data_IF_961276673427
#
_entry.id   IF_961276673427
#
_cell.length_a   1.000
_cell.length_b   1.000
_cell.length_c   1.000
_cell.angle_alpha   90.00
_cell.angle_beta   90.00
_cell.angle_gamma   90.00
#
_symmetry.space_group_name_H-M   'P 1'
#
loop_
_entity.id
_entity.type
_entity.pdbx_description
1 polymer ?
#
# COMPACT_ATOMS: atom_id res chain seq x y z
N UNK A 1 13.28 -7.89 -7.14
CA UNK A 1 13.99 -7.54 -6.22
C UNK A 1 13.73 -7.06 -4.94
N UNK A 2 13.11 -5.95 -5.26
CA UNK A 2 12.86 -5.22 -3.85
C UNK A 2 11.21 -5.32 -3.07
N UNK A 3 10.33 -5.65 -4.18
CA UNK A 3 9.12 -5.98 -3.31
C UNK A 3 8.74 -7.01 -2.94
N UNK A 4 9.39 -8.37 -3.41
CA UNK A 4 9.40 -9.93 -2.94
C UNK A 4 10.13 -9.30 -1.69
N UNK A 5 11.02 -8.80 -1.11
CA UNK A 5 11.76 -8.47 -0.04
C UNK A 5 10.42 -8.16 0.83
N UNK A 6 9.81 -7.09 0.49
CA UNK A 6 8.67 -6.59 1.38
C UNK A 6 7.49 -7.71 1.57
N UNK A 7 7.22 -8.38 0.57
CA UNK A 7 6.15 -9.63 1.22
C UNK A 7 6.22 -10.37 2.27
N UNK A 8 8.19 -10.58 2.25
CA UNK A 8 9.07 -11.38 2.96
C UNK A 8 9.17 -11.17 4.36
N UNK A 9 9.00 -10.02 4.60
CA UNK A 9 9.31 -9.29 5.33
C UNK A 9 7.91 -8.89 6.30
N UNK A 10 6.65 -8.73 5.88
CA UNK A 10 5.07 -9.38 6.21
C UNK A 10 5.16 -10.53 6.29
N UNK A 11 5.82 -11.61 6.53
CA UNK A 11 5.95 -12.81 6.52
C UNK A 11 6.91 -13.36 7.63
N UNK A 12 7.79 -12.56 7.94
CA UNK A 12 8.83 -12.80 8.68
C UNK A 12 8.63 -12.20 10.53
N UNK A 13 7.92 -11.27 10.05
CA UNK A 13 7.72 -10.62 11.61
C UNK A 13 6.56 -11.23 12.73
N UNK A 14 6.02 -12.49 12.01
CA UNK A 14 5.13 -13.47 12.40
C UNK A 14 5.86 -14.40 13.75
N UNK A 15 7.15 -14.54 13.08
CA UNK A 15 8.35 -15.52 13.98
C UNK A 15 9.59 -14.78 14.30
N UNK A 16 9.60 -13.74 15.69
CA UNK A 16 10.81 -14.05 16.04
C UNK A 16 10.07 -12.99 17.38
N UNK A 17 9.97 -14.04 18.42
CA UNK A 17 10.09 -13.82 19.89
C UNK A 17 11.30 -14.36 20.50
N UNK A 18 12.28 -13.57 21.38
CA UNK A 18 13.23 -14.04 22.60
C UNK A 18 14.45 -14.18 21.31
N UNK A 19 15.11 -12.81 21.57
CA UNK A 19 16.72 -13.25 22.82
C UNK A 19 17.50 -11.62 22.58
N UNK A 20 17.56 -11.83 24.73
CA UNK A 20 18.42 -10.77 25.10
C UNK A 20 19.65 -10.85 25.27
N UNK A 21 20.91 -9.64 25.18
CA UNK A 21 22.28 -10.06 25.61
C UNK A 21 22.74 -8.78 24.73
N UNK A 22 24.36 -8.65 25.55
CA UNK A 22 24.39 -7.08 26.01
C UNK A 22 25.40 -6.40 24.98
N UNK A 23 25.30 -5.08 24.81
CA UNK A 23 26.39 -4.14 24.47
C UNK A 23 27.61 -4.56 24.55
N UNK A 24 28.26 -3.72 23.53
CA UNK A 24 29.84 -3.67 23.14
C UNK A 24 29.79 -2.23 22.65
N UNK A 25 30.79 -1.22 23.45
CA UNK A 25 31.08 -0.06 23.11
C UNK A 25 32.49 0.12 22.39
N UNK A 26 32.12 0.69 20.90
CA UNK A 26 33.65 0.56 20.46
C UNK A 26 33.61 2.41 20.17
N UNK A 27 34.78 3.12 20.64
CA UNK A 27 34.99 4.39 20.25
C UNK A 27 35.63 4.94 19.16
N UNK A 28 35.27 5.64 18.08
CA UNK A 28 36.18 6.66 17.43
C UNK A 28 37.26 6.06 16.45
N UNK A 29 37.27 6.92 14.98
CA UNK A 29 37.69 8.13 15.49
C UNK A 29 37.12 10.04 14.15
N UNK A 30 37.46 10.33 13.61
CA UNK A 30 37.39 11.63 13.37
C UNK A 30 37.98 12.18 12.58
N UNK A 31 37.37 12.39 11.37
CA UNK A 31 37.60 13.79 10.57
C UNK A 31 38.65 13.38 8.88
N UNK A 32 39.18 13.70 7.74
CA UNK A 32 38.84 14.86 7.35
C UNK A 32 37.35 15.22 6.30
N UNK A 33 36.59 15.76 5.95
CA UNK A 33 36.73 17.43 5.30
C UNK A 33 37.50 16.98 3.55
N UNK A 34 36.09 17.19 3.22
CA UNK A 34 36.17 17.79 1.75
C UNK A 34 37.22 17.68 0.63
N UNK A 35 37.06 16.86 -0.40
CA UNK A 35 37.40 17.23 -1.51
C UNK A 35 35.89 17.83 -2.56
N UNK A 36 36.17 19.28 -3.12
CA UNK A 36 35.14 19.37 -4.52
C UNK A 36 35.22 18.14 -5.56
N UNK A 37 33.94 17.61 -5.76
CA UNK A 37 33.78 16.89 -7.24
C UNK A 37 32.95 18.22 -7.64
N UNK A 38 32.99 18.09 -8.66
CA UNK A 38 32.53 19.54 -9.63
C UNK A 38 30.70 18.96 -9.87
N UNK A 39 29.77 19.89 -9.45
CA UNK A 39 28.74 20.16 -10.44
C UNK A 39 28.59 19.87 -11.93
N UNK A 40 28.24 18.00 -12.03
CA UNK A 40 27.71 17.97 -13.16
C UNK A 40 26.16 18.48 -13.12
N UNK A 41 26.13 18.97 -14.32
CA UNK A 41 24.55 19.50 -15.05
C UNK A 41 23.64 17.92 -14.64
N UNK A 42 22.72 18.51 -14.14
CA UNK A 42 22.04 16.82 -14.41
C UNK A 42 21.31 16.71 -15.24
N UNK A 43 21.59 15.24 -15.71
CA UNK A 43 21.41 14.53 -16.70
C UNK A 43 19.72 14.82 -17.13
N UNK A 44 19.24 15.71 -18.14
CA UNK A 44 18.32 15.88 -18.79
C UNK A 44 17.51 14.45 -18.83
N UNK A 45 16.24 14.00 -18.64
CA UNK A 45 15.63 12.62 -18.55
C UNK A 45 15.63 12.65 -19.94
N UNK A 46 16.45 12.61 -21.31
CA UNK A 46 16.21 12.29 -22.45
C UNK A 46 15.95 10.53 -22.69
N UNK A 47 14.84 10.03 -21.97
CA UNK A 47 14.35 9.03 -22.69
C UNK A 47 14.96 8.26 -24.54
N UNK A 48 15.73 7.40 -24.51
CA UNK A 48 16.26 6.69 -25.07
C UNK A 48 15.06 5.94 -26.59
N UNK A 49 14.74 7.09 -26.95
CA UNK A 49 13.29 7.00 -28.17
C UNK A 49 14.40 6.30 -29.20
N UNK A 50 15.06 5.59 -29.16
CA UNK A 50 15.86 4.62 -30.31
C UNK A 50 16.09 3.36 -29.90
N UNK A 51 14.98 2.69 -29.09
CA UNK A 51 14.77 1.31 -28.99
C UNK A 51 14.11 0.68 -30.01
N UNK A 52 14.80 -0.16 -31.20
CA UNK A 52 14.44 -0.80 -32.09
C UNK A 52 12.78 -1.00 -32.22
N UNK A 53 12.63 -1.15 -33.16
CA UNK A 53 11.37 -2.14 -33.99
C UNK A 53 11.05 -3.37 -33.63
N UNK A 54 11.17 -4.00 -32.54
CA UNK A 54 11.17 -5.27 -32.66
C UNK A 54 9.73 -5.54 -31.95
N UNK A 55 8.49 -6.20 -32.60
CA UNK A 55 7.13 -6.07 -32.40
C UNK A 55 7.28 -6.98 -31.15
N UNK A 56 6.66 -5.76 -29.61
CA UNK A 56 7.16 -6.26 -28.26
C UNK A 56 6.30 -7.78 -28.27
N UNK A 57 6.73 -8.84 -27.75
CA UNK A 57 5.95 -9.90 -27.40
C UNK A 57 4.72 -9.79 -26.53
N UNK A 58 3.55 -10.35 -27.03
CA UNK A 58 2.64 -9.55 -26.22
C UNK A 58 2.06 -10.99 -25.49
N UNK A 59 2.59 -10.20 -24.28
CA UNK A 59 2.44 -11.10 -23.03
C UNK A 59 1.20 -10.84 -22.29
N UNK A 60 1.05 -12.56 -21.52
CA UNK A 60 0.02 -12.33 -20.81
C UNK A 60 -0.19 -11.36 -19.74
N UNK A 61 -1.63 -10.78 -19.72
CA UNK A 61 -1.73 -9.60 -18.35
C UNK A 61 -0.46 -8.24 -18.18
N UNK A 62 0.26 -7.79 -19.51
CA UNK A 62 0.97 -6.85 -20.03
C UNK A 62 0.79 -5.97 -21.06
N UNK A 63 0.21 -4.54 -20.97
CA UNK A 63 -0.16 -3.80 -21.82
C UNK A 63 -1.13 -4.35 -22.47
N UNK A 64 -1.42 -4.58 -24.23
CA UNK A 64 -2.00 -4.65 -25.05
C UNK A 64 -2.48 -6.88 -24.44
N UNK A 65 -1.77 -7.41 -24.33
CA UNK A 65 -1.64 -8.67 -23.14
C UNK A 65 -3.03 -8.85 -21.95
N UNK A 66 -3.30 -8.06 -21.64
CA UNK A 66 -4.76 -7.63 -20.69
C UNK A 66 -5.72 -8.31 -21.26
N UNK A 67 -6.03 -8.44 -22.48
CA UNK A 67 -7.15 -8.73 -23.69
C UNK A 67 -6.68 -10.31 -23.50
N UNK A 68 -6.01 -10.76 -23.30
CA UNK A 68 -5.45 -12.46 -23.71
C UNK A 68 -6.21 -12.78 -22.31
N UNK A 69 -6.98 -14.23 -22.54
CA UNK A 69 -7.29 -15.08 -21.58
C UNK A 69 -6.64 -15.03 -19.75
N UNK A 70 -7.03 -14.44 -19.19
CA UNK A 70 -6.75 -14.92 -17.60
C UNK A 70 -6.52 -16.26 -17.39
N UNK A 71 -5.60 -16.28 -16.32
CA UNK A 71 -6.03 -17.36 -15.54
C UNK A 71 -6.99 -17.72 -15.51
N UNK A 72 -7.46 -16.87 -14.09
CA UNK A 72 -8.54 -16.59 -13.39
C UNK A 72 -10.51 -17.45 -15.10
N UNK A 73 -9.56 -16.70 -15.70
CA UNK A 73 -10.85 -17.32 -17.02
C UNK A 73 -12.04 -15.76 -16.75
N UNK A 74 -12.01 -14.76 -15.69
CA UNK A 74 -13.08 -13.76 -15.35
C UNK A 74 -13.09 -12.94 -16.51
N UNK A 75 -11.91 -12.36 -16.55
CA UNK A 75 -11.87 -11.32 -18.25
C UNK A 75 -12.55 -12.11 -18.96
N UNK A 76 -12.76 -13.44 -19.52
CA UNK A 76 -13.53 -13.84 -20.78
C UNK A 76 -15.14 -14.38 -20.85
N UNK A 77 -15.78 -13.90 -19.11
CA UNK A 77 -16.83 -13.97 -19.42
C UNK A 77 -17.63 -12.68 -19.89
N UNK A 78 -19.33 -12.93 -19.65
CA UNK A 78 -20.19 -11.59 -19.92
C UNK A 78 -19.43 -10.62 -18.39
N UNK A 79 -19.63 -9.63 -19.76
CA UNK A 79 -19.39 -8.11 -18.48
C UNK A 79 -20.45 -8.58 -17.14
N UNK A 80 -21.31 -8.77 -17.03
CA UNK A 80 -22.63 -8.65 -15.99
C UNK A 80 -22.25 -9.70 -15.12
N UNK A 81 -21.24 -10.61 -15.32
CA UNK A 81 -20.98 -11.97 -14.94
C UNK A 81 -19.83 -11.12 -13.84
N UNK A 82 -18.71 -10.73 -14.68
CA UNK A 82 -17.06 -10.10 -14.55
C UNK A 82 -17.74 -8.84 -13.26
N UNK A 83 -19.19 -8.17 -13.06
CA UNK A 83 -19.37 -7.05 -12.52
C UNK A 83 -19.83 -7.66 -11.34
N UNK A 84 -20.66 -8.42 -11.36
CA UNK A 84 -21.26 -9.44 -9.77
C UNK A 84 -19.86 -10.15 -9.39
N UNK A 85 -18.91 -10.37 -10.01
CA UNK A 85 -17.78 -10.73 -9.16
C UNK A 85 -17.01 -9.87 -8.37
N UNK A 86 -16.83 -8.68 -9.51
CA UNK A 86 -15.85 -7.57 -8.76
C UNK A 86 -16.71 -7.25 -7.56
N UNK A 87 -18.08 -6.87 -7.57
CA UNK A 87 -19.01 -6.28 -6.29
C UNK A 87 -19.17 -7.14 -5.25
N UNK A 88 -19.18 -8.58 -5.46
CA UNK A 88 -18.84 -9.84 -4.71
C UNK A 88 -17.11 -9.90 -3.76
N UNK A 89 -16.43 -9.43 -4.89
CA UNK A 89 -15.35 -9.51 -3.61
C UNK A 89 -15.22 -8.18 -3.14
N UNK A 90 -16.17 -6.97 -3.59
CA UNK A 90 -15.70 -5.58 -2.80
C UNK A 90 -16.26 -5.78 -1.55
N UNK A 91 -17.78 -6.20 -1.50
CA UNK A 91 -18.69 -6.27 -0.44
C UNK A 91 -18.05 -7.56 0.69
N UNK A 92 -17.48 -8.63 0.42
CA UNK A 92 -17.00 -9.59 1.17
C UNK A 92 -15.55 -8.98 1.66
N UNK A 93 -14.52 -7.87 1.12
CA UNK A 93 -13.63 -7.13 1.79
C UNK A 93 -14.35 -6.22 2.62
N UNK A 94 -14.91 -5.87 1.97
CA UNK A 94 -16.19 -4.83 3.00
C UNK A 94 -16.43 -5.13 4.53
N UNK A 95 -17.03 -6.46 4.60
CA UNK A 95 -17.95 -7.21 5.96
C UNK A 95 -16.80 -7.60 6.30
N UNK A 96 -15.49 -8.44 5.93
CA UNK A 96 -14.56 -9.25 6.75
C UNK A 96 -13.54 -7.71 7.17
N UNK A 97 -13.68 -6.75 6.62
CA UNK A 97 -12.99 -5.27 7.45
C UNK A 97 -13.98 -5.16 8.95
N UNK A 98 -15.18 -4.99 8.43
CA UNK A 98 -15.94 -4.73 9.66
C UNK A 98 -16.18 -5.81 10.83
N UNK A 99 -16.12 -7.35 10.32
CA UNK A 99 -16.41 -8.23 11.34
C UNK A 99 -14.92 -8.18 12.44
N UNK A 100 -13.36 -8.39 11.20
CA UNK A 100 -12.60 -7.38 12.02
C UNK A 100 -12.39 -6.46 13.34
N UNK A 101 -12.72 -5.46 12.28
CA UNK A 101 -12.80 -3.98 13.32
C UNK A 101 -13.52 -4.10 14.30
N UNK A 102 -15.02 -4.65 14.20
CA UNK A 102 -15.72 -4.75 15.19
C UNK A 102 -15.66 -6.33 15.99
N UNK A 103 -16.38 -7.33 15.93
CA UNK A 103 -16.22 -8.09 16.86
C UNK A 103 -15.10 -9.12 17.24
N UNK A 104 -14.56 -8.96 16.45
CA UNK A 104 -12.59 -9.81 16.93
C UNK A 104 -12.21 -8.87 17.67
N UNK A 105 -11.78 -7.26 17.21
CA UNK A 105 -11.08 -6.55 17.76
C UNK A 105 -11.68 -6.33 19.00
N UNK A 106 -13.49 -6.48 19.17
CA UNK A 106 -13.85 -6.30 20.46
C UNK A 106 -13.63 -7.55 21.08
N UNK A 107 -13.69 -8.54 21.08
CA UNK A 107 -13.07 -9.93 21.33
C UNK A 107 -11.66 -9.67 22.60
N UNK A 108 -10.66 -9.13 21.63
CA UNK A 108 -9.30 -8.96 21.38
C UNK A 108 -8.98 -7.67 22.39
N UNK A 109 -9.92 -7.14 22.61
CA UNK A 109 -9.64 -5.79 23.39
C UNK A 109 -9.22 -5.55 25.23
N UNK A 110 -8.06 -5.53 25.68
CA UNK A 110 -7.60 -5.93 27.13
C UNK A 110 -7.04 -7.09 26.86
N UNK A 111 -6.55 -8.31 26.30
CA UNK A 111 -5.89 -9.26 26.16
C UNK A 111 -4.54 -8.63 26.06
N UNK A 112 -3.48 -9.52 26.60
CA UNK A 112 -1.84 -9.13 26.59
C UNK A 112 -1.68 -9.10 25.11
N UNK A 113 -1.99 -9.47 24.68
CA UNK A 113 -1.64 -9.64 22.70
C UNK A 113 -1.82 -8.17 21.83
N UNK A 114 -2.68 -7.88 22.17
CA UNK A 114 -3.81 -6.57 22.20
C UNK A 114 -3.06 -5.83 22.46
N UNK A 115 -2.68 -5.59 24.03
CA UNK A 115 -1.86 -4.51 24.13
C UNK A 115 -0.72 -4.35 23.85
N UNK A 116 0.29 -5.44 23.76
CA UNK A 116 1.44 -5.71 22.90
C UNK A 116 1.30 -5.16 21.26
N UNK A 117 0.90 -5.82 20.83
CA UNK A 117 0.72 -5.28 19.14
C UNK A 117 -0.07 -4.18 18.89
N UNK A 118 -1.02 -3.47 19.72
CA UNK A 118 -1.76 -2.37 19.29
C UNK A 118 -0.42 -1.08 18.53
N UNK A 119 0.38 -0.66 20.01
CA UNK A 119 1.24 0.58 20.02
C UNK A 119 2.63 0.19 18.40
N UNK A 120 2.61 -1.27 18.20
CA UNK A 120 3.31 -1.32 16.43
C UNK A 120 2.75 -1.23 16.11
N UNK A 121 1.51 -0.97 15.55
CA UNK A 121 0.53 -0.95 14.38
C UNK A 121 0.74 0.08 13.54
N UNK A 122 1.39 1.38 14.11
CA UNK A 122 2.12 2.70 13.52
C UNK A 122 3.16 2.15 12.50
N UNK A 123 4.00 1.39 12.53
CA UNK A 123 4.91 1.02 11.63
C UNK A 123 4.17 0.57 10.33
N UNK A 124 3.01 0.33 9.93
CA UNK A 124 2.33 -0.12 8.77
C UNK A 124 2.88 1.54 7.93
N UNK A 125 3.00 2.57 8.52
CA UNK A 125 3.50 3.93 8.41
C UNK A 125 4.72 3.95 7.31
N UNK A 126 5.96 2.62 7.83
CA UNK A 126 6.94 2.34 7.07
C UNK A 126 6.43 1.34 5.38
N UNK A 127 5.96 0.89 5.83
CA UNK A 127 4.93 -0.13 4.59
C UNK A 127 4.60 1.19 3.82
N UNK A 128 3.23 1.50 3.83
CA UNK A 128 3.06 2.74 3.26
C UNK A 128 3.79 3.83 2.53
N UNK A 129 5.06 4.20 3.30
CA UNK A 129 5.78 5.15 2.96
C UNK A 129 6.70 4.61 1.31
N UNK A 130 6.72 2.96 1.76
CA UNK A 130 7.76 2.33 0.67
C UNK A 130 6.87 2.03 -0.64
N UNK A 131 5.48 1.49 -0.39
CA UNK A 131 4.96 1.62 -1.31
C UNK A 131 4.33 2.82 -2.25
N UNK A 132 4.68 4.07 -1.63
CA UNK A 132 4.53 5.48 -2.28
C UNK A 132 5.79 5.89 -3.23
N UNK A 133 6.80 5.64 -2.61
CA UNK A 133 7.98 5.70 -3.07
C UNK A 133 8.04 4.36 -4.46
N UNK A 134 7.62 3.01 -4.48
CA UNK A 134 7.44 2.13 -5.41
C UNK A 134 6.57 2.78 -6.66
N UNK A 135 5.53 3.78 -6.52
CA UNK A 135 4.22 3.97 -7.52
C UNK A 135 5.36 5.00 -8.25
N UNK A 136 6.61 5.39 -7.96
CA UNK A 136 7.18 6.44 -8.83
C UNK A 136 8.81 5.93 -9.46
N UNK A 137 8.99 5.04 -8.57
CA UNK A 137 10.40 4.16 -9.36
C UNK A 137 9.45 2.96 -10.75
N UNK A 138 8.73 2.20 -10.25
CA UNK A 138 8.34 1.24 -10.89
C UNK A 138 6.74 1.78 -11.84
N UNK A 139 6.21 2.58 -11.81
CA UNK A 139 5.37 3.64 -12.17
C UNK A 139 4.27 2.77 -13.24
N UNK A 140 5.10 2.24 -14.39
CA UNK A 140 4.48 1.35 -15.53
C UNK A 140 3.56 0.29 -15.08
N UNK A 141 4.31 -0.56 -13.95
CA UNK A 141 3.78 -1.50 -13.30
C UNK A 141 2.45 -1.37 -12.29
N UNK A 142 2.79 -0.55 -12.13
CA UNK A 142 1.30 0.29 -11.60
C UNK A 142 0.19 0.43 -12.12
N UNK A 143 0.61 1.38 -13.51
CA UNK A 143 0.14 1.87 -13.90
C UNK A 143 -0.94 0.39 -15.17
N UNK A 144 -0.23 -0.88 -15.14
CA UNK A 144 -0.56 -1.69 -15.95
C UNK A 144 -1.60 -2.62 -15.24
N UNK A 145 -1.53 -2.78 -13.71
CA UNK A 145 -2.66 -3.07 -13.10
C UNK A 145 -4.06 -1.81 -12.44
N UNK A 146 -3.41 -0.73 -12.96
CA UNK A 146 -5.09 0.30 -12.89
C UNK A 146 -6.03 -0.47 -13.60
N UNK A 147 -7.29 -0.74 -13.48
CA UNK A 147 -8.23 -1.16 -14.87
C UNK A 147 -8.59 0.03 -15.20
N UNK A 148 -8.68 -0.13 -16.62
CA UNK A 148 -8.73 0.74 -17.78
C UNK A 148 -10.64 0.77 -17.80
N UNK A 149 -10.77 2.24 -18.18
CA UNK A 149 -12.40 2.95 -18.22
C UNK A 149 -12.91 1.59 -19.11
N UNK A 150 -14.33 0.77 -18.34
CA UNK A 150 -15.23 -0.22 -18.84
C UNK A 150 -14.92 -1.27 -18.20
N UNK A 151 -13.78 -1.27 -17.47
CA UNK A 151 -13.68 -2.87 -17.23
C UNK A 151 -14.72 -3.33 -16.11
N UNK A 152 -14.83 -4.34 -16.60
CA UNK A 152 -16.17 -5.18 -15.50
C UNK A 152 -17.87 -4.12 -15.99
N UNK A 153 -17.29 -3.77 -16.91
CA UNK A 153 -19.10 -2.38 -17.46
C UNK A 153 -19.62 -2.14 -16.57
N UNK A 154 -18.83 -1.48 -15.42
CA UNK A 154 -18.59 -0.38 -14.95
C UNK A 154 -17.84 -0.09 -14.44
N UNK A 155 -16.43 -0.05 -14.33
CA UNK A 155 -15.73 1.08 -13.42
C UNK A 155 -15.19 2.19 -14.48
N UNK A 156 -15.21 3.30 -13.97
CA UNK A 156 -14.95 4.75 -14.80
C UNK A 156 -14.13 5.51 -13.52
N UNK A 157 -13.25 5.97 -14.17
CA UNK A 157 -12.24 6.83 -13.32
C UNK A 157 -12.35 8.37 -14.46
N UNK A 158 -12.19 9.52 -13.54
CA UNK A 158 -11.49 10.70 -14.84
C UNK A 158 -10.62 10.88 -14.56
N UNK A 159 -9.69 10.21 -14.35
CA UNK A 159 -8.19 10.48 -15.16
C UNK A 159 -7.38 9.61 -15.55
N UNK A 160 -6.00 9.64 -15.93
CA UNK A 160 -5.33 8.51 -16.83
C UNK A 160 -5.15 7.71 -15.45
N UNK A 161 -4.28 6.66 -16.34
CA UNK A 161 -3.81 5.41 -15.08
C UNK A 161 -2.66 5.92 -14.52
N UNK A 162 -1.53 6.85 -14.80
CA UNK A 162 -0.87 7.78 -14.89
C UNK A 162 -0.72 8.26 -13.78
N UNK A 163 -1.93 9.42 -14.02
CA UNK A 163 -2.41 10.13 -12.71
C UNK A 163 -2.90 9.95 -11.39
N UNK A 164 -4.08 8.44 -11.69
CA UNK A 164 -4.07 7.99 -10.32
C UNK A 164 -2.95 7.39 -9.56
N UNK A 165 -1.92 6.74 -10.11
CA UNK A 165 -0.78 5.39 -9.79
C UNK A 165 0.31 6.92 -9.32
N UNK A 166 0.61 8.25 -9.49
CA UNK A 166 0.93 9.10 -8.91
C UNK A 166 0.67 9.59 -7.88
N UNK A 167 -0.86 10.08 -7.71
CA UNK A 167 -1.52 10.56 -7.02
C UNK A 167 -1.72 9.69 -5.50
N UNK A 168 -2.28 8.27 -6.08
CA UNK A 168 -2.23 7.46 -4.75
C UNK A 168 -0.56 7.36 -4.15
N UNK A 169 0.38 7.24 -4.91
CA UNK A 169 1.78 7.73 -4.64
C UNK A 169 2.27 8.75 -3.20
N UNK A 170 1.68 9.87 -3.59
CA UNK A 170 1.72 10.76 -2.70
C UNK A 170 1.32 10.52 -1.90
N UNK A 171 0.00 10.01 -1.62
CA UNK A 171 -1.03 9.91 -0.67
C UNK A 171 -0.47 8.93 0.69
N UNK A 172 0.13 7.74 -0.59
CA UNK A 172 0.78 6.85 0.22
C UNK A 172 2.07 7.13 1.12
N UNK A 173 2.99 8.15 0.43
CA UNK A 173 4.08 8.72 1.59
C UNK A 173 3.64 10.07 2.22
N UNK A 174 2.59 10.53 1.86
CA UNK A 174 2.33 11.54 2.73
C UNK A 174 1.66 10.94 4.28
N UNK A 175 0.91 9.82 3.93
CA UNK A 175 -0.04 9.51 5.01
C UNK A 175 0.91 8.51 5.66
N UNK A 176 1.77 7.51 5.01
CA UNK A 176 2.72 6.71 5.74
C UNK A 176 3.89 7.85 6.61
N UNK A 177 4.26 8.95 6.14
CA UNK A 177 5.51 9.89 6.77
C UNK A 177 4.33 10.52 8.11
N UNK A 178 3.08 10.68 7.94
CA UNK A 178 2.27 11.58 9.18
C UNK A 178 2.41 10.71 9.86
N UNK A 179 1.92 9.11 9.95
CA UNK A 179 1.71 8.11 10.96
C UNK A 179 3.18 7.80 11.51
N UNK A 180 4.18 8.09 10.49
CA UNK A 180 5.62 7.68 11.86
C UNK A 180 5.72 8.90 12.11
N UNK A 181 6.03 10.39 11.32
CA UNK A 181 5.93 11.24 12.45
C UNK A 181 4.78 11.03 14.18
N UNK A 182 3.79 10.86 13.90
CA UNK A 182 3.08 10.86 15.17
C UNK A 182 3.53 9.96 15.93
N UNK A 183 3.84 8.42 15.46
CA UNK A 183 4.36 7.64 16.49
C UNK A 183 5.52 7.55 17.08
N UNK A 184 5.92 8.36 16.22
CA UNK A 184 7.50 8.77 16.61
C UNK A 184 8.18 9.52 18.11
N UNK A 185 6.94 10.78 17.64
CA UNK A 185 6.75 11.84 18.63
C UNK A 185 6.27 11.46 19.78
N UNK A 186 5.37 10.43 20.12
CA UNK A 186 4.64 10.07 21.01
C UNK A 186 5.92 9.11 22.21
N UNK A 187 6.25 8.36 21.08
CA UNK A 187 7.95 7.36 21.72
C UNK A 187 8.83 8.03 22.26
N UNK A 188 9.29 9.58 21.57
CA UNK A 188 10.14 10.73 22.34
C UNK A 188 9.40 11.13 23.07
N UNK A 189 8.30 10.87 23.99
CA UNK A 189 7.77 12.12 25.31
C UNK A 189 7.17 13.64 24.62
N UNK A 190 7.16 13.50 23.75
CA UNK A 190 7.23 14.89 22.41
C UNK A 190 5.66 14.82 22.71
N UNK A 191 4.62 15.88 23.23
CA UNK A 191 3.31 16.61 22.62
C UNK A 191 3.34 17.45 21.53
N UNK A 192 2.78 17.11 20.60
CA UNK A 192 2.40 17.65 19.52
C UNK A 192 1.67 18.74 19.53
N UNK A 193 2.06 19.56 19.26
CA UNK A 193 0.67 20.83 18.96
C UNK A 193 -0.50 20.67 18.45
N UNK A 194 -1.47 20.89 19.81
CA UNK A 194 -3.06 20.84 19.10
C UNK A 194 -3.46 21.22 17.82
N UNK A 195 -2.84 22.13 17.13
CA UNK A 195 -3.09 22.56 15.81
C UNK A 195 -2.87 21.10 14.65
N UNK A 196 -2.16 20.51 14.79
CA UNK A 196 -1.60 19.58 14.02
C UNK A 196 -2.96 17.88 14.15
N UNK A 197 -3.79 17.96 15.00
CA UNK A 197 -4.50 17.22 15.11
C UNK A 197 -4.04 15.86 15.45
N UNK A 198 -5.15 15.08 16.06
CA UNK A 198 -4.50 13.53 15.58
C UNK A 198 -3.76 12.43 14.79
N UNK A 199 -2.67 12.99 14.85
CA UNK A 199 -1.75 12.89 13.51
C UNK A 199 -1.83 11.41 13.14
N UNK A 200 -1.75 10.09 13.94
CA UNK A 200 -1.69 9.08 13.26
C UNK A 200 -3.24 8.55 13.64
N UNK A 201 -4.12 9.14 13.64
CA UNK A 201 -5.32 8.75 13.40
C UNK A 201 -5.51 9.67 11.96
N UNK A 202 -5.54 10.52 11.97
CA UNK A 202 -5.63 11.27 10.54
C UNK A 202 -4.78 10.52 9.23
N UNK A 203 -4.05 10.33 9.76
CA UNK A 203 -2.81 8.95 9.23
C UNK A 203 -3.62 8.34 8.39
N UNK A 204 -4.28 7.41 9.28
CA UNK A 204 -4.48 6.10 9.29
C UNK A 204 -6.32 5.94 8.66
N UNK A 205 -6.89 7.02 8.67
CA UNK A 205 -8.24 7.44 8.55
C UNK A 205 -7.73 7.71 6.69
N UNK A 206 -6.82 8.42 5.89
CA UNK A 206 -6.43 9.10 5.09
C UNK A 206 -6.23 7.58 4.04
N UNK A 207 -4.89 6.71 4.73
CA UNK A 207 -4.50 5.56 4.49
C UNK A 207 -5.76 4.77 4.49
N UNK A 208 -6.54 4.33 4.79
CA UNK A 208 -8.31 3.30 5.12
C UNK A 208 -8.93 3.72 4.08
N UNK A 209 -8.96 4.88 3.29
CA UNK A 209 -9.97 5.13 2.01
C UNK A 209 -8.90 5.25 1.19
N UNK A 210 -8.14 5.40 1.30
CA UNK A 210 -6.87 5.20 -0.50
C UNK A 210 -6.59 3.32 -0.46
N UNK A 211 -6.73 2.77 0.69
CA UNK A 211 -6.55 0.94 0.36
C UNK A 211 -8.07 0.73 -0.12
N UNK A 212 -9.21 0.94 0.83
CA UNK A 212 -10.18 1.07 -0.21
C UNK A 212 -10.23 1.37 -2.00
N UNK A 213 -9.75 2.65 -1.81
CA UNK A 213 -9.85 3.39 -3.03
C UNK A 213 -9.12 2.28 -4.10
N UNK A 214 -7.55 1.43 -3.72
CA UNK A 214 -6.91 1.08 -4.45
C UNK A 214 -7.12 -0.55 -4.62
N UNK A 215 -8.65 -0.91 -3.79
CA UNK A 215 -8.52 -2.23 -3.97
C UNK A 215 -9.29 -3.14 -5.02
N UNK A 216 -9.63 -2.04 -6.31
CA UNK A 216 -10.40 -2.45 -7.02
C UNK A 216 -8.73 -2.57 -8.49
N UNK A 217 -7.93 -2.37 -8.04
CA UNK A 217 -7.02 -2.76 -8.88
C UNK A 217 -5.73 -3.88 -8.42
N UNK A 218 -6.48 -4.15 -7.54
CA UNK A 218 -5.74 -5.88 -6.47
C UNK A 218 -6.67 -6.70 -7.34
N UNK A 219 -8.36 -6.34 -7.65
CA UNK A 219 -9.31 -7.62 -7.94
C UNK A 219 -8.98 -6.91 -9.77
N UNK A 220 -8.13 -5.93 -9.85
CA UNK A 220 -8.05 -6.35 -11.98
C UNK A 220 -6.97 -7.18 -11.95
N UNK A 221 -5.60 -7.28 -11.06
CA UNK A 221 -4.87 -8.18 -10.81
C UNK A 221 -5.66 -9.75 -11.15
N UNK A 222 -6.54 -9.86 -9.88
CA UNK A 222 -6.46 -11.21 -10.16
C UNK A 222 -7.64 -11.82 -11.24
N UNK A 223 -8.55 -10.68 -11.94
CA UNK A 223 -9.70 -11.01 -12.62
C UNK A 223 -8.85 -11.02 -14.00
N UNK A 224 -8.33 -10.14 -14.29
CA UNK A 224 -7.14 -10.04 -15.77
C UNK A 224 -6.07 -10.32 -16.03
N UNK A 225 -5.39 -11.06 -14.58
CA UNK A 225 -3.92 -11.48 -14.71
C UNK A 225 -2.92 -10.51 -14.91
N UNK A 226 -3.46 -9.06 -14.48
CA UNK A 226 -2.72 -8.21 -14.77
C UNK A 226 -1.27 -8.19 -13.71
N UNK A 227 -0.01 -8.39 -14.70
CA UNK A 227 0.95 -8.81 -13.44
C UNK A 227 1.40 -7.34 -13.14
N UNK A 228 2.64 -7.67 -11.68
CA UNK A 228 3.44 -6.21 -11.65
C UNK A 228 4.34 -7.47 -10.38
N UNK A 229 5.30 -7.45 -10.57
CA UNK A 229 5.71 -6.30 -11.20
C UNK A 229 5.99 -6.93 -12.75
N UNK A 230 6.57 -6.14 -13.84
CA UNK A 230 5.81 -6.53 -15.18
C UNK A 230 6.85 -7.55 -15.82
N UNK A 231 8.05 -8.11 -15.10
CA UNK A 231 8.64 -8.80 -15.08
C UNK A 231 8.56 -10.55 -14.93
N UNK A 232 7.62 -9.89 -14.13
CA UNK A 232 7.37 -11.78 -13.29
C UNK A 232 5.70 -11.65 -13.56
N UNK A 233 5.47 -13.01 -13.61
CA UNK A 233 4.32 -14.07 -14.06
C UNK A 233 3.79 -14.22 -12.91
N UNK A 234 3.04 -13.41 -11.94
CA UNK A 234 2.28 -13.67 -11.04
C UNK A 234 0.95 -14.54 -10.73
N UNK A 235 1.53 -15.66 -9.84
CA UNK A 235 0.71 -16.55 -9.71
C UNK A 235 -0.69 -16.50 -9.49
N UNK A 236 -1.71 -16.47 -9.98
CA UNK A 236 -3.51 -16.13 -9.38
C UNK A 236 -3.37 -16.25 -7.58
N UNK A 237 -3.07 -16.98 -7.36
CA UNK A 237 -2.99 -17.33 -5.77
C UNK A 237 -2.10 -16.29 -4.89
N UNK A 238 -1.45 -15.89 -5.25
CA UNK A 238 -0.81 -14.80 -4.78
C UNK A 238 -1.72 -13.66 -5.10
N UNK A 239 -2.09 -13.31 -5.94
CA UNK A 239 -3.56 -12.06 -6.19
C UNK A 239 -4.41 -12.19 -5.25
N UNK A 240 -4.61 -13.77 -4.65
CA UNK A 240 -5.55 -14.04 -4.44
C UNK A 240 -5.50 -13.89 -2.77
N UNK A 241 -4.45 -14.15 -2.32
CA UNK A 241 -3.62 -13.45 -0.95
C UNK A 241 -3.20 -12.32 -0.52
N UNK A 242 -3.05 -11.17 -1.48
CA UNK A 242 -2.96 -10.20 -1.34
C UNK A 242 -4.52 -9.29 -1.65
N UNK A 243 -5.33 -9.76 -1.91
CA UNK A 243 -7.12 -9.40 -1.28
C UNK A 243 -7.53 -9.79 -0.23
N UNK A 244 -6.75 -11.46 0.08
CA UNK A 244 -7.76 -11.35 1.75
C UNK A 244 -6.59 -11.03 2.58
N UNK A 245 -5.65 -10.19 2.49
CA UNK A 245 -4.84 -9.39 3.37
C UNK A 245 -5.43 -7.79 3.50
N UNK A 246 -6.25 -7.70 2.26
CA UNK A 246 -7.05 -6.33 2.16
C UNK A 246 -7.80 -6.00 3.40
N UNK A 247 -9.18 -6.93 4.24
CA UNK A 247 -9.59 -6.65 5.19
C UNK A 247 -9.02 -6.44 6.26
N UNK A 248 -8.06 -7.21 6.48
CA UNK A 248 -7.34 -7.27 8.15
C UNK A 248 -6.85 -5.80 7.91
N UNK A 249 -5.66 -5.34 6.74
CA UNK A 249 -5.73 -3.70 6.69
C UNK A 249 -6.53 -2.58 6.63
N UNK A 250 -7.27 -2.76 6.14
CA UNK A 250 -8.87 -1.94 6.42
C UNK A 250 -9.37 -1.93 7.93
N UNK A 251 -9.22 -3.12 8.49
CA UNK A 251 -9.15 -2.98 9.67
C UNK A 251 -8.77 -2.68 11.09
N UNK A 252 -7.30 -2.67 10.73
CA UNK A 252 -6.34 -2.04 11.67
C UNK A 252 -6.15 -0.77 11.03
N UNK A 253 -6.36 -0.05 9.95
CA UNK A 253 -6.41 1.27 9.82
C UNK A 253 -7.16 2.06 10.09
N UNK A 254 -8.98 1.55 10.43
CA UNK A 254 -9.73 1.75 10.68
C UNK A 254 -9.94 2.09 12.44
N UNK A 255 -9.29 0.97 13.16
CA UNK A 255 -8.74 1.53 14.26
C UNK A 255 -8.38 2.05 14.73
N UNK A 256 -7.12 2.64 13.75
CA UNK A 256 -6.16 3.75 14.45
C UNK A 256 -6.70 4.86 13.89
N UNK A 257 -7.89 4.79 13.27
CA UNK A 257 -9.02 6.21 13.14
C UNK A 257 -9.28 6.34 14.10
N UNK A 258 -9.42 5.59 15.30
CA UNK A 258 -10.65 5.77 15.99
C UNK A 258 -10.31 6.88 17.85
N UNK A 259 -9.31 7.79 17.04
CA UNK A 259 -10.01 9.09 17.90
C UNK A 259 -10.50 9.97 16.34
N UNK A 260 -11.87 9.62 15.89
CA UNK A 260 -12.21 10.01 14.82
C UNK A 260 -11.74 11.99 15.05
N UNK A 261 -11.31 12.57 13.94
CA UNK A 261 -11.55 13.78 13.62
C UNK A 261 -12.82 14.38 14.27
N UNK A 262 -14.15 13.88 14.21
CA UNK A 262 -15.94 14.12 14.98
C UNK A 262 -15.22 14.09 16.02
N UNK A 263 -14.28 13.22 16.94
CA UNK A 263 -13.91 12.75 18.09
C UNK A 263 -13.34 14.16 18.60
N UNK A 264 -12.39 14.13 18.06
CA UNK A 264 -11.30 15.49 18.19
C UNK A 264 -12.21 16.62 18.30
N UNK A 265 -12.65 17.01 16.93
CA UNK A 265 -14.08 18.44 17.24
C UNK A 265 -15.28 18.36 18.46
N UNK A 266 -15.88 17.58 18.39
CA UNK A 266 -16.30 17.37 19.91
C UNK A 266 -15.77 17.74 20.85
N UNK A 267 -14.54 17.13 21.09
CA UNK A 267 -13.92 17.27 22.11
C UNK A 267 -12.91 18.15 22.32
N UNK A 268 -12.68 19.32 21.05
CA UNK A 268 -12.55 20.91 21.25
C UNK A 268 -13.69 21.63 21.16
N UNK A 269 -14.76 21.34 21.19
CA UNK A 269 -16.08 22.38 21.48
C UNK A 269 -16.62 22.97 19.94
N UNK A 270 -16.09 22.31 18.94
CA UNK A 270 -16.36 22.87 17.81
C UNK A 270 -17.58 22.00 16.97
#
# INVERSE_FOLDING_TARGET
YCLMRCELLSLSFAATAAFSGPSLRTTLPVIPVLRHAALDTPHSCRVSMLAKNVPAEVRPGVGPGRDLPSPSGINMMPESTQAAIFLGIMVAVAIGAGVIAGPLFDAARGSSLWNLSRPTWPILGVIYLAAGIAHFTECEGFENITPPNGTWGLWWTPFSPRANVLWTGVVEIFGGAWMLFGAGAGLAGVSLPAALGPVVSDAALTLFILTFLVTPANIYALTHGANFPLDLETPPKAHAVRLAFQPVLLALLWEMAGPTLLDAKINLGL
#
